data_IF_497111847120
#
_entry.id   IF_497111847120
#
_cell.length_a   1.000
_cell.length_b   1.000
_cell.length_c   1.000
_cell.angle_alpha   90.00
_cell.angle_beta   90.00
_cell.angle_gamma   90.00
#
_symmetry.space_group_name_H-M   'P 1'
#
loop_
_entity.id
_entity.type
_entity.pdbx_description
1 polymer ?
#
# COMPACT_ATOMS: atom_id res chain seq x y z
N UNK A 1 34.08 -20.92 1.38
CA UNK A 1 33.50 -21.28 -0.35
C UNK A 1 32.01 -20.35 -0.72
N UNK A 2 30.78 -21.37 0.28
CA UNK A 2 29.67 -20.73 0.18
C UNK A 2 29.40 -19.51 0.21
N UNK A 3 29.87 -18.58 0.97
CA UNK A 3 30.03 -16.89 0.99
C UNK A 3 29.96 -16.20 -0.25
N UNK A 4 30.67 -16.92 -1.37
CA UNK A 4 30.76 -16.33 -2.05
C UNK A 4 30.10 -16.60 -3.75
N UNK A 5 29.46 -17.43 -3.60
CA UNK A 5 28.49 -17.88 -4.48
C UNK A 5 27.52 -17.85 -3.90
N UNK A 6 27.30 -17.43 -3.02
CA UNK A 6 25.43 -16.32 -2.61
C UNK A 6 26.06 -15.10 -3.13
N UNK A 7 27.24 -14.13 -2.91
CA UNK A 7 27.71 -13.07 -3.71
C UNK A 7 27.65 -12.99 -5.07
N UNK A 8 27.92 -13.97 -5.81
CA UNK A 8 28.01 -14.07 -7.52
C UNK A 8 27.09 -14.47 -7.90
N UNK A 9 25.82 -15.80 -7.50
CA UNK A 9 24.66 -15.81 -7.56
C UNK A 9 23.48 -14.45 -7.71
N UNK A 10 23.96 -13.36 -6.50
CA UNK A 10 23.43 -12.43 -6.70
C UNK A 10 24.10 -10.95 -7.29
N UNK A 11 25.35 -11.11 -7.88
CA UNK A 11 25.56 -10.29 -8.95
C UNK A 11 24.93 -10.19 -10.06
N UNK A 12 23.97 -11.52 -10.15
CA UNK A 12 23.92 -11.29 -11.57
C UNK A 12 21.87 -11.09 -11.31
N UNK A 13 21.84 -10.71 -10.03
CA UNK A 13 20.49 -10.26 -9.77
C UNK A 13 20.80 -8.89 -8.53
N UNK A 14 20.65 -7.49 -8.40
CA UNK A 14 21.67 -7.18 -7.95
C UNK A 14 20.58 -6.84 -6.83
N UNK A 15 21.06 -7.12 -5.32
CA UNK A 15 20.44 -6.50 -4.29
C UNK A 15 19.36 -6.12 -4.10
N UNK A 16 20.10 -4.29 -4.68
CA UNK A 16 19.24 -3.11 -4.44
C UNK A 16 17.55 -3.28 -5.50
N UNK A 17 18.23 -3.93 -6.43
CA UNK A 17 17.33 -4.24 -7.28
C UNK A 17 15.69 -4.59 -6.57
N UNK A 18 15.98 -6.16 -6.20
CA UNK A 18 15.15 -6.78 -5.14
C UNK A 18 14.35 -6.17 -4.40
N UNK A 19 15.36 -5.39 -3.10
CA UNK A 19 15.00 -4.70 -2.34
C UNK A 19 14.01 -3.47 -2.63
N UNK A 20 14.27 -2.81 -3.83
CA UNK A 20 13.16 -1.82 -4.41
C UNK A 20 11.81 -2.08 -4.84
N UNK A 21 12.23 -3.29 -5.63
CA UNK A 21 10.80 -3.65 -5.85
C UNK A 21 9.82 -4.24 -4.80
N UNK A 22 10.32 -4.94 -4.15
CA UNK A 22 9.44 -5.44 -2.84
C UNK A 22 9.35 -4.19 -2.32
N UNK A 23 9.91 -2.98 -1.64
CA UNK A 23 9.44 -2.01 -1.18
C UNK A 23 8.04 -1.03 -1.88
N UNK A 24 8.23 -1.41 -3.89
CA UNK A 24 7.65 -0.91 -4.47
C UNK A 24 6.18 -1.56 -4.22
N UNK A 25 6.19 -2.71 -4.02
CA UNK A 25 5.01 -3.72 -4.43
C UNK A 25 4.12 -3.50 -2.76
N UNK A 26 5.01 -3.96 -1.75
CA UNK A 26 4.25 -3.77 -0.69
C UNK A 26 3.64 -2.31 -0.10
N UNK A 27 4.62 -1.02 -0.63
CA UNK A 27 4.24 -0.04 -0.24
C UNK A 27 3.15 0.69 -1.39
N UNK A 28 2.96 -0.05 -2.27
CA UNK A 28 2.13 0.30 -3.71
C UNK A 28 0.60 -0.17 -2.91
N UNK A 29 0.64 -1.73 -2.69
CA UNK A 29 -0.18 -2.24 -2.18
C UNK A 29 -0.79 -1.84 -1.19
N UNK A 30 0.00 -1.38 0.41
CA UNK A 30 -0.86 -1.18 1.68
C UNK A 30 -1.19 0.23 1.64
N UNK A 31 -0.93 1.02 0.26
CA UNK A 31 -1.76 2.37 0.22
C UNK A 31 -2.73 2.10 -0.94
N UNK A 32 -2.37 1.66 -2.29
CA UNK A 32 -3.61 1.32 -2.58
C UNK A 32 -4.97 0.80 -2.41
N UNK A 33 -4.42 -0.43 -1.76
CA UNK A 33 -6.03 -1.35 -1.26
C UNK A 33 -6.76 -0.28 0.02
N UNK A 34 -6.17 0.21 0.89
CA UNK A 34 -6.88 1.15 1.68
C UNK A 34 -8.13 2.44 1.04
N UNK A 35 -7.38 2.74 -0.14
CA UNK A 35 -7.66 3.87 -0.47
C UNK A 35 -9.02 3.26 -1.49
N UNK A 36 -9.08 2.09 -2.11
CA UNK A 36 -10.17 1.56 -2.57
C UNK A 36 -11.36 1.01 -1.97
N UNK A 37 -10.97 0.00 -0.91
CA UNK A 37 -11.66 -0.33 0.03
C UNK A 37 -12.61 0.71 1.01
N UNK A 38 -11.86 1.67 0.91
CA UNK A 38 -12.48 2.38 2.24
C UNK A 38 -13.60 3.24 1.58
N UNK A 39 -13.73 3.83 0.37
CA UNK A 39 -15.14 4.20 -0.52
C UNK A 39 -15.88 3.55 -0.44
N UNK A 40 -15.08 2.05 -0.94
CA UNK A 40 -16.63 0.78 -1.51
C UNK A 40 -17.21 0.59 -0.35
N UNK A 41 -16.86 0.17 0.79
CA UNK A 41 -17.28 -0.38 2.24
C UNK A 41 -18.39 1.04 2.79
N UNK A 42 -17.33 2.01 2.61
CA UNK A 42 -18.44 3.32 2.87
C UNK A 42 -19.60 3.10 2.23
N UNK A 43 -19.89 3.08 0.69
CA UNK A 43 -21.02 3.02 -0.05
C UNK A 43 -21.72 2.17 0.36
N UNK A 44 -21.24 0.93 0.62
CA UNK A 44 -22.03 -0.34 1.00
C UNK A 44 -22.74 -0.12 2.18
N UNK A 45 -21.97 0.79 3.28
CA UNK A 45 -23.00 0.56 4.61
C UNK A 45 -23.83 2.04 4.39
N UNK A 46 -23.78 2.77 3.74
CA UNK A 46 -25.04 3.45 3.19
C UNK A 46 -25.63 3.38 2.65
N UNK A 47 -25.83 2.63 1.82
CA UNK A 47 -26.65 1.59 1.07
C UNK A 47 -27.28 0.75 1.77
N UNK A 48 -26.88 -0.08 3.01
CA UNK A 48 -27.24 -0.98 4.07
C UNK A 48 -28.29 -0.19 5.21
N UNK A 49 -27.46 1.27 5.79
CA UNK A 49 -27.85 1.34 7.05
C UNK A 49 -29.08 2.45 6.77
N UNK A 50 -28.97 3.15 5.00
CA UNK A 50 -30.11 3.87 4.81
C UNK A 50 -29.78 5.57 5.60
N UNK A 51 -28.17 5.93 6.10
CA UNK A 51 -28.15 6.68 7.18
C UNK A 51 -27.77 7.90 6.66
N UNK A 52 -28.19 7.99 5.49
CA UNK A 52 -27.44 9.07 4.49
C UNK A 52 -28.58 9.11 3.05
N UNK A 53 -28.95 10.24 2.34
CA UNK A 53 -29.38 10.49 1.22
C UNK A 53 -28.40 10.08 0.39
N UNK A 54 -27.82 9.16 -0.14
CA UNK A 54 -26.48 9.47 -1.19
C UNK A 54 -27.49 9.53 -3.11
N UNK A 55 -26.97 10.46 -3.30
CA UNK A 55 -27.39 10.67 -4.68
C UNK A 55 -26.76 9.44 -4.98
N UNK A 56 -27.72 8.58 -6.55
CA UNK A 56 -27.48 7.46 -7.04
C UNK A 56 -26.12 7.82 -8.19
N UNK A 57 -25.44 6.99 -7.69
CA UNK A 57 -24.10 6.61 -8.88
C UNK A 57 -24.37 7.02 -9.93
N UNK A 58 -25.42 6.51 -10.93
CA UNK A 58 -26.01 6.76 -11.94
C UNK A 58 -26.24 8.00 -12.56
N UNK A 59 -26.69 8.79 -11.56
CA UNK A 59 -27.66 10.38 -12.10
C UNK A 59 -26.34 11.81 -11.82
N UNK A 60 -26.20 11.26 -10.72
CA UNK A 60 -24.37 12.34 -10.37
C UNK A 60 -23.21 12.03 -9.83
N UNK A 61 -22.44 11.94 -11.14
CA UNK A 61 -21.14 11.23 -10.81
C UNK A 61 -20.32 11.76 -10.47
N UNK A 62 -20.18 13.08 -10.68
CA UNK A 62 -19.86 14.32 -9.81
C UNK A 62 -19.61 14.79 -8.72
N UNK A 63 -20.78 14.38 -8.05
CA UNK A 63 -20.88 15.11 -6.47
C UNK A 63 -20.30 13.17 -5.62
N UNK A 64 -20.43 12.04 -6.28
CA UNK A 64 -20.13 10.72 -6.07
C UNK A 64 -18.26 10.97 -5.48
N UNK A 65 -17.77 11.37 -6.69
CA UNK A 65 -16.14 11.98 -6.49
C UNK A 65 -15.59 13.09 -6.07
N UNK A 66 -16.87 14.27 -6.02
CA UNK A 66 -16.83 15.24 -4.94
C UNK A 66 -16.86 14.76 -3.43
N UNK A 67 -17.35 13.50 -2.93
CA UNK A 67 -17.56 13.18 -2.03
C UNK A 67 -16.15 12.01 -1.26
N UNK A 68 -15.61 11.26 -2.49
CA UNK A 68 -14.71 10.75 -2.22
C UNK A 68 -13.41 11.77 -2.24
N UNK A 69 -13.14 12.84 -2.86
CA UNK A 69 -12.51 13.84 -2.75
C UNK A 69 -12.35 14.35 -0.92
N UNK A 70 -13.62 14.18 -0.58
CA UNK A 70 -13.85 14.56 0.48
C UNK A 70 -13.31 13.99 1.89
N UNK A 71 -13.80 12.71 1.54
CA UNK A 71 -12.92 11.27 2.58
C UNK A 71 -11.25 11.16 2.35
N UNK A 72 -11.33 11.39 1.34
CA UNK A 72 -9.66 11.35 0.77
C UNK A 72 -8.88 12.25 1.75
N UNK A 73 -9.47 13.51 1.33
CA UNK A 73 -8.34 14.96 2.07
C UNK A 73 -8.69 14.57 3.28
N UNK A 74 -8.54 14.25 4.58
CA UNK A 74 -8.17 14.21 5.66
C UNK A 74 -7.65 12.59 6.09
N UNK A 75 -7.71 11.79 5.08
CA UNK A 75 -6.70 10.73 5.02
C UNK A 75 -5.58 10.80 4.89
N UNK A 76 -5.11 11.51 4.17
CA UNK A 76 -3.76 12.25 3.47
C UNK A 76 -2.57 12.10 4.91
N UNK A 77 -2.84 13.22 5.59
CA UNK A 77 -1.48 12.67 6.73
C UNK A 77 -1.57 11.47 7.12
N UNK A 78 -2.59 10.39 7.13
CA UNK A 78 -2.48 9.33 7.49
C UNK A 78 -1.83 8.07 6.81
N UNK A 79 -2.38 8.65 5.69
CA UNK A 79 -1.64 7.60 4.42
C UNK A 79 -0.28 7.89 4.47
N UNK A 80 0.19 9.07 4.29
CA UNK A 80 1.70 9.86 4.64
C UNK A 80 2.67 8.94 5.29
N UNK A 81 2.20 9.09 6.86
CA UNK A 81 2.56 8.36 7.95
C UNK A 81 2.23 6.35 7.38
N UNK A 82 1.50 6.06 7.05
CA UNK A 82 1.52 4.44 6.66
C UNK A 82 2.96 4.41 4.97
N UNK A 83 2.67 5.23 4.65
CA UNK A 83 3.99 5.05 3.59
C UNK A 83 5.06 5.09 4.29
N UNK A 84 5.64 5.88 5.23
CA UNK A 84 6.62 6.44 5.48
C UNK A 84 7.04 4.90 6.75
N UNK A 85 5.54 4.36 7.01
CA UNK A 85 6.15 3.00 7.79
C UNK A 85 6.28 1.64 7.07
N UNK A 86 5.41 1.62 6.06
CA UNK A 86 5.70 0.41 5.04
C UNK A 86 7.12 0.83 4.60
N UNK A 87 7.84 1.89 3.97
CA UNK A 87 9.29 1.92 3.75
C UNK A 87 10.06 1.73 5.09
N UNK A 88 9.71 1.93 5.89
CA UNK A 88 10.49 1.43 7.14
C UNK A 88 10.74 -0.17 7.35
N UNK A 89 9.38 -0.52 7.35
CA UNK A 89 8.78 -1.99 7.39
C UNK A 89 9.60 -2.84 6.50
N UNK A 90 9.75 -2.16 5.17
CA UNK A 90 10.60 -3.21 3.88
C UNK A 90 11.81 -3.47 4.02
N UNK A 91 12.45 -1.66 4.39
CA UNK A 91 14.02 -2.08 4.35
C UNK A 91 14.19 -2.58 5.80
N UNK A 92 13.77 -2.66 7.25
CA UNK A 92 14.25 -3.68 8.03
C UNK A 92 13.72 -5.19 7.58
N UNK A 93 12.73 -5.74 7.21
CA UNK A 93 12.60 -6.78 6.47
C UNK A 93 13.46 -7.56 5.42
N UNK A 94 14.18 -6.44 4.76
CA UNK A 94 15.50 -6.48 3.87
C UNK A 94 16.63 -7.21 4.14
N UNK A 95 17.41 -6.12 5.49
CA UNK A 95 18.01 -6.03 6.51
C UNK A 95 18.13 -7.64 7.13
N UNK A 96 16.96 -8.14 7.89
CA UNK A 96 16.66 -9.36 8.37
C UNK A 96 16.92 -10.45 7.65
N UNK A 97 16.53 -10.28 6.12
CA UNK A 97 16.61 -11.58 5.37
C UNK A 97 18.23 -12.17 5.38
N UNK A 98 19.43 -11.40 5.17
CA UNK A 98 20.72 -11.90 4.97
C UNK A 98 20.99 -12.76 6.44
N UNK A 99 20.43 -11.92 7.67
CA UNK A 99 21.19 -13.10 9.09
C UNK A 99 20.71 -13.70 9.23
N UNK A 100 19.65 -14.03 8.84
CA UNK A 100 18.71 -15.25 8.85
C UNK A 100 19.11 -16.39 7.83
N UNK A 101 19.49 -16.44 6.98
CA UNK A 101 19.94 -17.44 5.82
C UNK A 101 21.51 -18.00 6.55
N UNK A 102 22.49 -17.38 7.30
CA UNK A 102 23.71 -17.59 8.13
C UNK A 102 23.22 -18.21 8.95
N UNK A 103 22.70 -19.40 9.64
CA UNK A 103 22.12 -19.80 10.77
C UNK A 103 21.78 -21.50 10.04
#
# INVERSE_FOLDING_TARGET
LVLKQLLLLKQEQCPICMEMRAAVVQAGAGCLMPLILSPITSIGLVHRFGTFNMPFITKEPLEVLKLLRKQIKPIKNVLLGIFIGQALLASAVTYLKPTRYTR
#
